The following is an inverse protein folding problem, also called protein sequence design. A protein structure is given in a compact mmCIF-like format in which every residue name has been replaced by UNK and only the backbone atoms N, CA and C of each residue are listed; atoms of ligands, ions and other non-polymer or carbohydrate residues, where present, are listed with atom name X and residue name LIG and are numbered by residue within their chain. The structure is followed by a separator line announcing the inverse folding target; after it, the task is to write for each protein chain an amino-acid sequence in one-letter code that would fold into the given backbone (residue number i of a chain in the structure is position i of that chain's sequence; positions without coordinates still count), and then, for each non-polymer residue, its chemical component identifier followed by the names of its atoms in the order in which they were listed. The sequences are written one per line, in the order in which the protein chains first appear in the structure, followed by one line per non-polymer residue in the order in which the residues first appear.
data_IF_132997708357
#
_entry.id   IF_132997708357
#
_cell.length_a   1.000
_cell.length_b   1.000
_cell.length_c   1.000
_cell.angle_alpha   90.00
_cell.angle_beta   90.00
_cell.angle_gamma   90.00
#
_symmetry.space_group_name_H-M   'P 1'
#
loop_
_entity.id
_entity.type
_entity.pdbx_description
1 polymer ?
#
# COMPACT_ATOMS: atom_id res chain seq x y z
N UNK A 1 -14.01 -7.89 13.80
CA UNK A 1 -13.87 -6.82 12.83
C UNK A 1 -13.47 -7.03 11.64
N UNK A 2 -13.91 -6.16 10.39
CA UNK A 2 -12.95 -5.96 9.40
C UNK A 2 -12.46 -4.38 8.81
N UNK A 3 -11.69 -4.39 9.14
CA UNK A 3 -10.89 -3.28 9.48
C UNK A 3 -9.55 -2.84 7.91
N UNK A 4 -9.79 -1.83 7.42
CA UNK A 4 -8.81 -1.62 6.20
C UNK A 4 -8.27 -0.42 6.16
N UNK A 5 -7.14 -0.26 6.08
CA UNK A 5 -6.33 0.77 5.87
C UNK A 5 -6.18 1.57 4.62
N UNK A 6 -6.98 2.49 4.02
CA UNK A 6 -7.09 3.13 2.73
C UNK A 6 -6.37 4.12 2.28
N UNK A 7 -5.34 3.98 1.07
CA UNK A 7 -4.46 4.67 1.07
C UNK A 7 -5.09 5.48 -0.21
N UNK A 8 -5.39 6.94 0.08
CA UNK A 8 -6.05 7.89 -1.07
C UNK A 8 -4.62 8.45 -1.61
N UNK A 9 -4.45 8.24 -3.18
CA UNK A 9 -3.55 9.20 -3.70
C UNK A 9 -4.15 10.29 -4.97
N UNK A 10 -3.78 11.18 -4.52
CA UNK A 10 -4.17 12.16 -5.64
C UNK A 10 -2.71 12.70 -6.57
N UNK A 11 -3.70 11.93 -8.33
CA UNK A 11 -2.45 12.47 -9.17
C UNK A 11 -2.11 13.37 -9.22
N UNK A 12 -3.08 14.55 -8.95
CA UNK A 12 -2.32 16.24 -9.40
C UNK A 12 -2.21 16.92 -8.26
N UNK A 13 -2.42 16.38 -7.03
CA UNK A 13 -1.87 17.51 -5.28
C UNK A 13 -0.22 16.53 -5.29
N UNK A 14 0.26 15.61 -5.63
CA UNK A 14 1.03 14.07 -5.68
C UNK A 14 1.12 14.10 -4.02
N UNK A 15 0.02 14.14 -3.56
CA UNK A 15 -0.05 14.01 -2.09
C UNK A 15 -0.99 12.56 -1.75
N UNK A 16 -0.11 11.94 -0.86
CA UNK A 16 -1.44 11.03 0.05
C UNK A 16 -2.08 10.88 1.41
N UNK A 17 -3.41 10.42 1.84
CA UNK A 17 -3.87 10.48 2.87
C UNK A 17 -4.09 8.97 3.36
N UNK A 18 -3.38 8.81 4.27
CA UNK A 18 -4.32 7.25 4.71
C UNK A 18 -5.56 7.43 5.73
N UNK A 19 -6.56 6.56 5.42
CA UNK A 19 -8.16 6.57 6.43
C UNK A 19 -8.19 5.22 6.85
N UNK A 20 -8.35 5.27 7.86
CA UNK A 20 -9.20 4.10 8.74
C UNK A 20 -10.34 3.57 8.29
N UNK A 21 -10.72 2.49 7.80
CA UNK A 21 -12.32 2.40 7.19
C UNK A 21 -12.44 0.92 8.42
N UNK A 22 -13.71 0.91 9.39
CA UNK A 22 -14.62 0.36 10.25
C UNK A 22 -15.48 -0.16 9.14
N UNK A 23 -15.80 -2.03 9.38
CA UNK A 23 -17.11 -2.72 9.59
C UNK A 23 -17.93 -1.66 8.57
N UNK A 24 -18.91 -1.53 8.83
CA UNK A 24 -19.99 -0.53 7.60
C UNK A 24 -19.41 -0.41 6.17
N UNK A 25 -18.64 0.62 6.56
CA UNK A 25 -17.58 1.39 4.88
C UNK A 25 -17.04 -0.08 4.26
N UNK A 26 -16.02 -0.79 5.41
CA UNK A 26 -15.34 -1.72 5.20
C UNK A 26 -15.83 -3.08 4.55
N UNK A 27 -17.43 -3.41 5.02
CA UNK A 27 -18.18 -4.27 4.11
C UNK A 27 -18.70 -3.68 2.59
N UNK A 28 -18.79 -2.89 2.18
CA UNK A 28 -18.88 -2.16 1.35
C UNK A 28 -17.77 -2.08 -0.13
N UNK A 29 -16.71 -2.41 0.90
CA UNK A 29 -15.70 -2.68 -0.28
C UNK A 29 -15.30 -3.96 -0.70
N UNK A 30 -15.94 -5.05 0.24
CA UNK A 30 -15.72 -6.32 -0.11
C UNK A 30 -16.59 -6.61 -1.11
N UNK A 31 -15.76 -7.53 -2.24
CA UNK A 31 -16.20 -8.14 -3.65
C UNK A 31 -15.83 -7.31 -5.09
N UNK A 32 -15.46 -5.48 -4.64
CA UNK A 32 -14.72 -4.58 -5.57
C UNK A 32 -13.08 -4.95 -6.15
N UNK A 33 -13.40 -5.53 -7.77
CA UNK A 33 -12.05 -5.32 -8.07
C UNK A 33 -11.01 -4.41 -8.30
N UNK A 34 -9.49 -4.81 -8.14
CA UNK A 34 -8.96 -4.24 -8.51
C UNK A 34 -8.88 -3.19 -10.31
N UNK A 35 -9.10 -2.19 -10.57
CA UNK A 35 -9.62 -1.78 -11.65
C UNK A 35 -10.99 -1.08 -11.66
N UNK A 36 -11.97 -1.30 -10.84
CA UNK A 36 -13.20 -0.93 -10.90
C UNK A 36 -13.07 0.48 -9.69
N UNK A 37 -14.37 1.61 -10.12
CA UNK A 37 -14.19 2.67 -9.85
C UNK A 37 -15.69 2.76 -9.41
N UNK A 38 -15.03 3.54 -8.18
CA UNK A 38 -16.23 3.53 -6.92
C UNK A 38 -16.88 4.78 -6.73
N UNK A 39 -18.02 5.46 -5.74
CA UNK A 39 -18.07 6.55 -5.56
C UNK A 39 -17.52 6.58 -3.94
N UNK A 40 -16.94 8.02 -3.67
CA UNK A 40 -16.30 8.06 -2.32
C UNK A 40 -17.53 8.12 -1.43
N UNK A 41 -19.18 8.33 -2.08
CA UNK A 41 -19.84 8.11 -0.55
C UNK A 41 -19.94 7.11 -0.34
N UNK A 42 -18.95 5.80 -0.41
CA UNK A 42 -19.20 4.52 0.50
C UNK A 42 -18.27 5.56 1.64
N UNK A 43 -16.99 6.00 1.52
CA UNK A 43 -16.24 6.70 2.44
C UNK A 43 -16.67 7.94 3.37
N UNK A 44 -17.74 8.60 3.18
CA UNK A 44 -18.27 9.90 3.43
C UNK A 44 -17.38 10.70 2.96
N UNK A 45 -17.03 10.46 1.53
CA UNK A 45 -15.88 11.50 0.64
C UNK A 45 -16.84 12.59 -0.34
N UNK A 46 -17.83 12.97 -0.19
CA UNK A 46 -18.88 13.43 -0.77
C UNK A 46 -18.55 14.33 -1.92
N UNK A 47 -18.66 13.36 -3.05
CA UNK A 47 -18.91 14.28 -4.88
C UNK A 47 -17.05 13.91 -4.91
N UNK A 48 -16.53 12.31 -4.35
CA UNK A 48 -15.11 12.02 -5.20
C UNK A 48 -15.25 10.89 -6.25
N UNK A 49 -14.80 10.84 -6.85
CA UNK A 49 -14.87 9.13 -7.67
C UNK A 49 -13.29 9.10 -7.66
N UNK A 50 -13.10 7.40 -7.03
CA UNK A 50 -11.86 6.82 -6.45
C UNK A 50 -11.83 5.07 -7.76
N UNK A 51 -10.80 5.10 -8.40
CA UNK A 51 -10.30 4.25 -8.79
C UNK A 51 -10.05 2.92 -7.74
N UNK A 52 -9.78 1.67 -7.66
CA UNK A 52 -9.26 0.77 -7.03
C UNK A 52 -7.71 0.48 -7.64
N UNK A 53 -6.80 1.06 -7.33
CA UNK A 53 -5.23 0.22 -8.08
C UNK A 53 -4.49 -0.69 -7.65
N UNK A 54 -4.50 -1.08 -6.36
CA UNK A 54 -3.76 -2.51 -5.83
C UNK A 54 -4.07 -2.42 -4.46
N UNK A 55 -3.56 -3.03 -3.47
CA UNK A 55 -3.19 -3.46 -2.52
C UNK A 55 -2.73 -4.48 -1.97
N UNK A 56 -2.43 -4.82 -0.53
CA UNK A 56 -2.17 -5.92 0.35
C UNK A 56 -2.94 -6.61 0.98
N UNK A 57 -2.16 -8.10 1.01
CA UNK A 57 -3.06 -9.07 1.52
C UNK A 57 -2.18 -8.92 3.25
N UNK A 58 -3.17 -9.54 4.49
CA UNK A 58 -2.87 -9.44 5.74
C UNK A 58 -1.32 -9.87 6.18
N UNK A 59 -0.52 -10.74 5.30
CA UNK A 59 0.56 -11.34 5.30
C UNK A 59 1.60 -10.38 4.28
N UNK A 60 0.95 -9.16 4.04
CA UNK A 60 1.87 -8.48 2.99
C UNK A 60 2.01 -8.85 2.06
N UNK A 61 1.56 -9.72 1.28
CA UNK A 61 1.59 -10.58 -0.40
C UNK A 61 0.84 -9.14 -1.24
N UNK A 62 1.43 -8.77 -2.30
CA UNK A 62 0.53 -7.91 -2.99
C UNK A 62 -0.87 -8.42 -4.20
N UNK A 63 -1.63 -7.76 -3.89
CA UNK A 63 -2.67 -7.95 -5.05
C UNK A 63 -2.32 -7.79 -6.30
N UNK A 64 -2.86 -8.71 -7.40
CA UNK A 64 -2.82 -8.61 -8.85
C UNK A 64 -3.66 -8.61 -9.57
N UNK A 65 -3.92 -7.58 -10.60
CA UNK A 65 -5.26 -7.39 -11.47
C UNK A 65 -5.02 -8.76 -12.11
N UNK A 66 -4.56 -9.16 -12.73
CA UNK A 66 -4.44 -10.68 -13.46
C UNK A 66 -5.15 -12.01 -12.58
N UNK A 67 -5.13 -12.09 -11.47
CA UNK A 67 -5.42 -12.85 -10.75
C UNK A 67 -7.11 -12.77 -10.52
N UNK A 68 -8.36 -13.48 -11.06
CA UNK A 68 -9.52 -13.39 -10.67
C UNK A 68 -9.55 -14.15 -9.15
N UNK A 69 -10.22 -13.96 -8.62
CA UNK A 69 -11.06 -13.86 -6.73
C UNK A 69 -10.44 -13.10 -5.88
N UNK A 70 -10.64 -13.88 -4.48
CA UNK A 70 -9.95 -13.27 -2.95
C UNK A 70 -9.10 -14.02 -2.80
N UNK A 71 -8.55 -15.18 -3.45
CA UNK A 71 -7.61 -16.76 -3.20
C UNK A 71 -6.00 -15.94 -3.20
N UNK A 72 -5.61 -16.24 -2.23
CA UNK A 72 -4.18 -16.46 -2.62
C UNK A 72 -3.58 -17.43 -3.91
N UNK A 73 -2.57 -17.52 -4.83
CA UNK A 73 -2.02 -18.19 -5.82
C UNK A 73 -0.69 -17.85 -5.81
N UNK A 74 0.10 -19.57 -5.84
CA UNK A 74 1.36 -19.44 -6.54
C UNK A 74 1.25 -19.45 -7.90
N UNK A 75 2.06 -18.08 -8.26
CA UNK A 75 2.20 -17.87 -10.00
C UNK A 75 4.15 -18.25 -10.11
N UNK A 76 4.11 -18.95 -11.74
CA UNK A 76 5.54 -18.51 -12.10
C UNK A 76 5.88 -17.17 -12.51
N UNK A 77 6.17 -16.54 -12.08
CA UNK A 77 5.96 -15.35 -12.89
C UNK A 77 7.68 -14.32 -13.20
N UNK A 78 7.57 -13.49 -14.65
CA UNK A 78 8.96 -13.58 -15.46
C UNK A 78 9.11 -12.28 -15.08
N UNK A 79 8.25 -10.94 -14.56
CA UNK A 79 8.49 -9.78 -14.54
C UNK A 79 7.18 -8.90 -13.80
N UNK A 80 6.67 -8.49 -13.02
CA UNK A 80 6.05 -7.40 -12.55
C UNK A 80 5.91 -7.46 -10.92
N UNK A 81 4.46 -7.42 -10.51
CA UNK A 81 4.03 -7.43 -8.99
C UNK A 81 4.26 -8.54 -8.48
N UNK A 82 5.40 -8.15 -7.52
CA UNK A 82 5.70 -8.99 -6.31
C UNK A 82 7.37 -9.73 -6.90
N UNK A 83 7.77 -9.23 -7.58
CA UNK A 83 8.85 -9.98 -8.42
C UNK A 83 9.92 -9.07 -9.16
N UNK A 84 11.10 -9.33 -8.26
CA UNK A 84 12.17 -8.83 -8.64
C UNK A 84 13.31 -9.21 -9.02
N UNK A 85 13.45 -8.89 -10.47
CA UNK A 85 14.37 -9.57 -11.89
C UNK A 85 15.77 -8.98 -11.65
N UNK A 86 15.60 -7.32 -10.72
CA UNK A 86 16.83 -6.97 -10.12
C UNK A 86 18.06 -7.71 -9.45
N UNK A 87 19.34 -8.06 -10.33
CA UNK A 87 19.49 -8.72 -9.20
C UNK A 87 21.32 -7.91 -9.05
N UNK A 88 21.90 -7.86 -8.31
CA UNK A 88 23.44 -6.92 -8.21
C UNK A 88 24.46 -8.03 -9.01
N UNK A 89 24.75 -7.31 -10.13
CA UNK A 89 25.85 -7.88 -11.03
C UNK A 89 27.33 -8.13 -9.96
N UNK A 90 27.36 -9.65 -10.00
CA UNK A 90 28.99 -10.06 -8.96
C UNK A 90 29.34 -9.13 -8.11
N UNK A 91 28.63 -9.30 -7.12
CA UNK A 91 28.90 -7.93 -5.57
C UNK A 91 29.12 -6.32 -5.66
N UNK A 92 28.77 -5.85 -7.38
CA UNK A 92 28.60 -4.80 -6.94
C UNK A 92 27.74 -3.40 -6.55
N UNK A 93 27.79 -2.76 -6.29
CA UNK A 93 27.08 -1.36 -5.81
C UNK A 93 26.39 -1.51 -6.69
N UNK A 94 25.22 -1.23 -5.99
CA UNK A 94 22.83 -0.63 -6.58
C UNK A 94 23.05 -0.11 -7.72
N UNK A 95 24.56 0.55 -8.13
CA UNK A 95 24.29 1.37 -9.65
C UNK A 95 24.57 0.28 -10.57
N UNK A 96 24.87 -0.91 -10.59
CA UNK A 96 24.59 -1.93 -11.68
C UNK A 96 23.82 -3.13 -11.69
N UNK A 97 22.68 -2.87 -11.27
CA UNK A 97 21.43 -3.63 -11.20
C UNK A 97 21.22 -4.39 -12.76
N UNK A 98 21.39 -5.49 -13.18
CA UNK A 98 21.05 -5.92 -14.36
C UNK A 98 19.83 -7.01 -14.49
N UNK A 99 19.03 -6.53 -15.47
CA UNK A 99 17.75 -6.87 -15.47
C UNK A 99 17.92 -8.65 -16.07
N UNK A 100 17.93 -9.70 -15.32
CA UNK A 100 18.19 -11.32 -15.68
C UNK A 100 17.18 -11.29 -16.84
N UNK A 101 17.53 -11.17 -17.80
CA UNK A 101 16.63 -11.78 -18.86
C UNK A 101 16.42 -13.34 -19.29
N UNK A 102 14.97 -13.55 -18.89
CA UNK A 102 14.80 -14.92 -18.40
C UNK A 102 14.72 -15.81 -17.61
N UNK A 103 15.09 -14.77 -16.07
CA UNK A 103 14.65 -15.17 -14.67
C UNK A 103 13.26 -15.43 -14.67
N UNK A 104 12.68 -16.34 -14.17
CA UNK A 104 11.35 -16.69 -13.58
C UNK A 104 11.27 -17.23 -12.08
N UNK A 105 10.36 -16.50 -11.06
CA UNK A 105 10.41 -16.61 -10.12
C UNK A 105 8.90 -17.36 -9.71
N UNK A 106 8.43 -18.52 -8.68
CA UNK A 106 7.70 -18.61 -8.36
C UNK A 106 7.27 -17.75 -6.98
N UNK A 107 6.42 -17.50 -6.71
CA UNK A 107 5.61 -16.03 -6.11
C UNK A 107 4.28 -16.29 -5.71
N UNK A 108 3.71 -16.27 -4.45
CA UNK A 108 2.46 -15.66 -4.07
C UNK A 108 1.92 -14.43 -4.09
N UNK A 109 1.10 -14.80 -4.79
CA UNK A 109 0.69 -13.50 -5.26
C UNK A 109 -1.20 -13.37 -4.52
N UNK A 110 -1.71 -12.61 -4.39
CA UNK A 110 -2.85 -12.07 -3.77
C UNK A 110 -4.01 -11.91 -4.83
N UNK A 111 -5.22 -12.75 -4.98
CA UNK A 111 -6.21 -11.95 -6.19
C UNK A 111 -6.32 -11.22 -6.25
N UNK A 112 -7.34 -10.89 -7.68
CA UNK A 112 -7.80 -8.74 -7.62
C UNK A 112 -9.12 -8.63 -6.56
N UNK A 113 -9.34 -9.10 -6.60
CA UNK A 113 -10.70 -9.00 -5.59
C UNK A 113 -10.63 -8.52 -4.13
N UNK A 114 -10.87 -7.63 -3.61
CA UNK A 114 -10.86 -7.13 -2.26
C UNK A 114 -11.85 -8.05 -1.22
N UNK A 115 -11.16 -8.96 0.00
CA UNK A 115 -11.83 -9.73 0.59
C UNK A 115 -11.24 -9.34 2.13
N UNK A 116 -11.97 -9.97 3.30
CA UNK A 116 -12.12 -9.48 4.74
C UNK A 116 -10.72 -9.50 4.98
N UNK A 117 -9.80 -10.35 4.61
CA UNK A 117 -8.47 -10.41 5.54
C UNK A 117 -7.43 -9.16 4.48
N UNK A 118 -7.68 -8.35 3.67
CA UNK A 118 -7.22 -7.80 3.21
C UNK A 118 -6.60 -6.31 4.14
N UNK A 119 -5.53 -5.91 3.91
CA UNK A 119 -4.63 -5.23 5.41
C UNK A 119 -5.01 -3.68 4.95
N UNK A 120 -4.68 -3.64 3.34
CA UNK A 120 -4.30 -2.20 2.65
C UNK A 120 -5.09 -1.96 1.08
N UNK A 121 -5.36 -0.92 1.00
CA UNK A 121 -6.18 -0.37 -0.34
C UNK A 121 -5.76 0.23 -0.94
N UNK A 122 -5.10 0.51 -2.34
CA UNK A 122 -4.48 1.53 -2.59
C UNK A 122 -5.39 2.40 -3.80
N UNK A 123 -5.85 3.52 -3.45
CA UNK A 123 -6.99 3.97 -4.32
C UNK A 123 -6.17 5.16 -5.05
N UNK A 124 -6.98 5.66 -6.18
CA UNK A 124 -6.61 6.74 -6.77
C UNK A 124 -7.63 7.56 -7.05
N UNK A 125 -7.22 9.00 -7.28
CA UNK A 125 -8.80 9.72 -7.59
C UNK A 125 -8.94 10.22 -9.40
N UNK A 126 -9.96 9.99 -9.83
CA UNK A 126 -10.50 10.19 -10.71
C UNK A 126 -11.09 11.94 -11.14
N UNK A 127 -12.08 11.88 -10.12
CA UNK A 127 -12.89 13.17 -9.95
C UNK A 127 -12.81 13.84 -9.20
N UNK A 128 -12.28 15.05 -8.88
CA UNK A 128 -12.48 15.70 -7.60
C UNK A 128 -13.72 16.27 -7.09
N UNK A 129 -14.12 15.89 -5.90
CA UNK A 129 -15.39 16.73 -5.28
C UNK A 129 -14.81 17.77 -4.88
N UNK A 130 -15.93 18.47 -3.66
CA UNK A 130 -16.06 19.86 -3.42
C UNK A 130 -14.95 19.51 -2.09
N UNK A 131 -14.81 18.91 -1.39
CA UNK A 131 -14.13 18.74 -0.20
C UNK A 131 -12.69 18.76 -0.15
N UNK A 132 -11.64 19.68 0.38
CA UNK A 132 -10.11 19.41 0.39
C UNK A 132 -10.06 18.45 1.27
N UNK A 133 -9.45 17.22 0.49
CA UNK A 133 -9.10 15.90 1.48
C UNK A 133 -7.64 15.79 1.69
N UNK A 134 -6.74 17.25 1.63
CA UNK A 134 -5.84 17.54 2.15
C UNK A 134 -5.69 18.67 2.91
N UNK A 135 -5.70 18.58 4.34
CA UNK A 135 -5.46 19.88 5.03
C UNK A 135 -4.16 20.48 4.64
N UNK A 136 -3.83 22.05 4.27
CA UNK A 136 -3.39 22.54 4.05
C UNK A 136 -2.34 22.68 5.17
N UNK A 137 -0.95 21.75 5.18
CA UNK A 137 -0.20 22.01 6.04
C UNK A 137 0.25 23.69 6.19
N UNK A 138 -0.38 24.06 7.34
CA UNK A 138 0.56 25.09 7.99
C UNK A 138 1.36 24.62 9.00
N UNK A 139 2.89 25.34 8.67
CA UNK A 139 4.18 24.88 9.33
C UNK A 139 4.55 24.63 10.91
N UNK A 140 5.32 24.62 10.83
CA UNK A 140 6.40 24.33 12.07
C UNK A 140 6.20 22.84 13.48
N UNK A 141 7.34 22.63 13.24
CA UNK A 141 8.73 22.23 13.13
C UNK A 141 9.19 21.07 13.19
N UNK A 142 9.82 20.33 12.24
CA UNK A 142 11.35 19.34 12.65
C UNK A 142 12.04 20.24 13.11
N UNK A 143 13.53 19.89 13.61
CA UNK A 143 14.00 18.69 13.83
C UNK A 143 14.93 18.44 14.65
N UNK A 144 15.69 17.28 14.55
CA UNK A 144 16.39 15.73 15.30
C UNK A 144 17.16 16.43 16.54
N UNK A 145 17.36 15.68 17.72
CA UNK A 145 18.30 15.77 18.38
C UNK A 145 18.32 13.98 19.27
N UNK A 146 19.38 13.32 19.05
CA UNK A 146 20.32 13.20 18.82
C UNK A 146 20.60 11.53 19.52
N UNK A 147 21.59 10.77 18.75
CA UNK A 147 22.50 9.67 19.19
C UNK A 147 23.27 9.91 19.86
N UNK A 148 23.18 9.45 21.67
CA UNK A 148 24.68 9.68 22.05
C UNK A 148 24.23 8.47 23.37
N UNK A 149 24.44 7.45 23.59
CA UNK A 149 24.87 6.47 24.97
C UNK A 149 26.50 7.17 25.16
N UNK A 150 27.46 7.60 26.10
CA UNK A 150 27.64 6.61 27.09
C UNK A 150 27.67 6.04 28.12
N UNK A 151 27.33 5.40 29.01
CA UNK A 151 27.66 4.82 30.52
C UNK A 151 27.65 5.41 31.35
N UNK A 152 27.30 5.63 32.43
CA UNK A 152 27.30 5.16 33.89
C UNK A 152 26.58 4.49 34.81
N UNK A 153 27.35 3.21 35.27
CA UNK A 153 26.34 2.69 36.11
C UNK A 153 27.45 4.00 37.42
N UNK A 154 26.30 3.99 38.66
CA UNK A 154 26.82 3.65 39.92
C UNK A 154 25.51 2.75 40.43
N UNK A 155 26.12 2.12 41.97
CA UNK A 155 25.68 1.04 42.82
C UNK A 155 24.37 1.35 43.49
N UNK A 156 24.18 0.30 44.53
CA UNK A 156 23.19 0.39 45.73
C UNK A 156 21.30 0.38 45.10
N UNK A 157 21.04 -0.60 45.58
CA UNK A 157 20.51 -0.90 46.88
C UNK A 157 19.53 -2.26 46.53
N UNK A 158 19.96 -3.35 47.41
CA UNK A 158 19.44 -4.80 48.09
C UNK A 158 20.28 -5.77 47.39
#
# INVERSE_FOLDING_TARGET
MVEFKIVISDPKSGKTVQKEVKDEQAKNLVGLKIGDTFKGEMLDLTGYEFTITGGSDYCGFPMRKDIEGSARKKILAVKGVGVSNKKKARGKDMKYMRTMKGMRQRVSVAGNTVFDKTAQINVKITKHGKADLFPKKEEAAQPAEGAAAPAEKPAEKK
#
